data_IF_898054677521
#
_entry.id   IF_898054677521
#
_cell.length_a   1.000
_cell.length_b   1.000
_cell.length_c   1.000
_cell.angle_alpha   90.00
_cell.angle_beta   90.00
_cell.angle_gamma   90.00
#
_symmetry.space_group_name_H-M   'P 1'
#
loop_
_entity.id
_entity.type
_entity.pdbx_description
1 polymer ?
#
# COMPACT_ATOMS: atom_id res chain seq x y z
N UNK A 1 12.95 -5.50 8.95
CA UNK A 1 13.11 -4.21 8.27
C UNK A 1 11.81 -4.15 7.85
N UNK A 2 11.22 -2.59 8.38
CA UNK A 2 10.71 -1.91 8.17
C UNK A 2 10.18 -1.19 6.46
N UNK A 3 9.49 -1.15 5.92
CA UNK A 3 9.25 -1.48 4.64
C UNK A 3 8.57 0.32 4.67
N UNK A 4 7.62 0.90 5.28
CA UNK A 4 7.02 1.88 5.26
C UNK A 4 7.09 2.56 6.93
N UNK A 5 7.78 4.04 6.92
CA UNK A 5 7.31 5.12 8.04
C UNK A 5 6.61 5.79 7.69
N UNK A 6 5.34 5.96 8.55
CA UNK A 6 4.74 6.91 9.41
C UNK A 6 4.71 7.81 10.05
N UNK A 7 5.00 8.78 9.80
CA UNK A 7 5.97 9.67 10.93
C UNK A 7 4.52 10.91 10.78
N UNK A 8 3.44 11.23 12.13
CA UNK A 8 2.96 11.92 12.46
C UNK A 8 3.65 13.11 13.21
N UNK A 9 2.86 14.34 13.14
CA UNK A 9 3.71 15.69 13.80
C UNK A 9 2.67 16.79 13.53
N UNK A 10 1.99 16.83 14.50
CA UNK A 10 1.32 17.98 14.51
C UNK A 10 0.24 17.83 13.70
N UNK A 11 -0.34 16.65 14.09
CA UNK A 11 -1.66 16.31 13.35
C UNK A 11 -1.41 16.22 11.91
N UNK A 12 -0.10 16.04 11.11
CA UNK A 12 0.33 15.79 9.88
C UNK A 12 1.15 14.43 9.89
N UNK A 13 0.73 13.87 8.57
CA UNK A 13 1.31 12.53 8.37
C UNK A 13 2.48 13.02 6.94
N UNK A 14 3.81 12.00 7.44
CA UNK A 14 4.48 12.03 6.53
C UNK A 14 4.64 10.55 6.22
N UNK A 15 4.89 10.32 4.54
CA UNK A 15 5.08 8.91 4.60
C UNK A 15 6.07 8.56 3.87
N UNK A 16 7.37 7.54 4.37
CA UNK A 16 8.47 7.53 3.59
C UNK A 16 8.59 6.03 3.09
N UNK A 17 8.79 5.19 2.12
CA UNK A 17 8.80 4.04 1.66
C UNK A 17 10.42 3.87 1.88
N UNK A 18 11.11 2.63 2.18
CA UNK A 18 12.26 2.45 2.75
C UNK A 18 12.86 1.89 1.49
N UNK A 19 14.23 2.77 1.03
CA UNK A 19 14.55 2.21 -0.42
C UNK A 19 15.35 1.15 -0.60
N UNK A 20 16.17 0.61 0.31
CA UNK A 20 16.50 -0.67 0.54
C UNK A 20 15.24 -1.77 0.25
N UNK A 21 14.09 -1.41 0.88
CA UNK A 21 12.92 -2.49 1.02
C UNK A 21 12.44 -2.31 -0.82
N UNK A 22 11.97 -1.45 -1.37
CA UNK A 22 12.00 -0.90 -2.69
C UNK A 22 13.27 -1.86 -3.68
N UNK A 23 14.19 -1.56 -3.55
CA UNK A 23 15.51 -2.35 -4.34
C UNK A 23 15.25 -3.68 -3.93
N UNK A 24 15.05 -4.09 -2.66
CA UNK A 24 14.73 -6.01 -2.68
C UNK A 24 13.77 -6.09 -3.72
N UNK A 25 12.45 -5.78 -3.43
CA UNK A 25 11.65 -6.09 -4.69
C UNK A 25 11.31 -5.53 -5.68
N UNK A 26 12.15 -4.44 -6.31
CA UNK A 26 12.42 -4.23 -7.59
C UNK A 26 11.32 -3.18 -7.89
N UNK A 27 11.05 -2.59 -7.15
CA UNK A 27 9.65 -1.41 -6.99
C UNK A 27 10.04 -0.48 -7.80
N UNK A 28 8.74 -0.26 -8.93
CA UNK A 28 9.25 1.19 -9.77
C UNK A 28 8.57 1.81 -9.07
N UNK A 29 8.87 3.29 -9.76
CA UNK A 29 8.26 4.82 -9.33
C UNK A 29 6.65 5.07 -9.45
N UNK A 30 6.30 4.03 -10.10
CA UNK A 30 4.66 4.27 -10.04
C UNK A 30 3.99 3.08 -9.05
N UNK A 31 4.73 1.90 -8.83
CA UNK A 31 4.57 1.05 -7.82
C UNK A 31 4.50 1.77 -6.37
N UNK A 32 5.78 2.30 -6.36
CA UNK A 32 5.97 3.33 -4.73
C UNK A 32 4.75 4.23 -4.85
N UNK A 33 4.35 4.96 -5.41
CA UNK A 33 3.35 5.68 -5.67
C UNK A 33 1.99 5.71 -5.45
N UNK A 34 1.89 4.14 -5.84
CA UNK A 34 0.70 3.16 -5.44
C UNK A 34 0.50 2.81 -4.08
N UNK A 35 1.71 2.36 -3.19
CA UNK A 35 1.94 2.41 -1.84
C UNK A 35 1.55 3.19 -1.11
N UNK A 36 1.95 4.34 -1.79
CA UNK A 36 1.75 6.17 -1.06
C UNK A 36 0.28 6.01 -1.31
N UNK A 37 -0.38 5.78 -2.16
CA UNK A 37 -2.06 6.14 -2.19
C UNK A 37 -2.39 5.05 -1.27
N UNK A 38 -2.15 4.17 -0.88
CA UNK A 38 -2.88 3.07 -0.02
C UNK A 38 -2.73 3.31 1.12
N UNK A 39 -1.52 3.96 1.88
CA UNK A 39 -1.13 4.34 3.31
C UNK A 39 -2.22 4.79 3.91
N UNK A 40 -2.37 6.35 3.63
CA UNK A 40 -3.87 7.37 4.40
C UNK A 40 -4.84 6.20 4.20
N UNK A 41 -5.31 5.72 3.08
CA UNK A 41 -6.87 4.70 3.47
C UNK A 41 -6.59 3.70 4.12
N UNK A 42 -5.52 2.58 4.17
CA UNK A 42 -4.93 2.03 5.74
C UNK A 42 -5.37 2.79 6.55
N UNK A 43 -4.83 3.42 6.81
CA UNK A 43 -4.11 4.00 8.22
C UNK A 43 -5.89 4.97 8.76
N UNK A 44 -6.76 5.60 7.69
CA UNK A 44 -8.30 6.05 7.83
C UNK A 44 -8.84 4.89 8.52
N UNK A 45 -8.86 3.88 7.76
CA UNK A 45 -9.86 2.14 8.22
C UNK A 45 -8.66 1.95 9.55
N UNK A 46 -7.47 2.08 9.68
CA UNK A 46 -6.93 0.88 10.88
C UNK A 46 -5.89 -0.06 9.88
N UNK A 47 -4.58 -0.34 10.93
CA UNK A 47 -3.29 -0.61 10.11
C UNK A 47 -3.86 -2.05 9.98
N UNK A 48 -4.86 -3.00 10.79
CA UNK A 48 -4.70 -4.15 10.26
C UNK A 48 -6.27 -4.67 9.91
N UNK A 49 -7.17 -3.73 9.71
CA UNK A 49 -8.40 -3.70 8.87
C UNK A 49 -8.53 -3.93 7.41
N UNK A 50 -9.38 -4.50 6.95
CA UNK A 50 -9.92 -4.62 5.37
C UNK A 50 -9.91 -3.47 4.55
N UNK A 51 -10.07 -3.32 3.55
CA UNK A 51 -9.99 -2.41 2.54
C UNK A 51 -10.94 -2.74 1.43
N UNK A 52 -11.84 -2.33 1.59
CA UNK A 52 -12.42 -2.84 0.13
C UNK A 52 -11.69 -1.88 -0.97
N UNK A 53 -10.88 -2.17 -1.92
CA UNK A 53 -10.17 -1.87 -3.28
C UNK A 53 -11.10 -2.61 -4.00
N UNK A 54 -11.45 -2.51 -4.73
CA UNK A 54 -12.29 -2.73 -6.60
C UNK A 54 -11.20 -2.13 -7.20
N UNK A 55 -10.80 -3.86 -8.36
CA UNK A 55 -10.02 -2.56 -9.84
C UNK A 55 -10.22 -1.46 -10.43
N UNK A 56 -11.60 -1.67 -10.69
CA UNK A 56 -11.90 -0.45 -11.47
C UNK A 56 -12.36 0.87 -10.86
N UNK A 57 -12.43 0.79 -9.65
CA UNK A 57 -13.01 1.91 -8.82
C UNK A 57 -11.01 2.90 -8.78
N UNK A 58 -10.27 1.93 -8.42
CA UNK A 58 -8.66 2.31 -8.39
C UNK A 58 -8.56 2.82 -9.71
N UNK A 59 -8.52 2.13 -10.52
CA UNK A 59 -8.27 2.34 -12.15
C UNK A 59 -8.83 3.77 -12.64
N UNK A 60 -10.03 3.76 -12.43
CA UNK A 60 -10.66 5.16 -12.58
C UNK A 60 -9.76 6.23 -11.78
N UNK A 61 -10.34 6.15 -10.27
CA UNK A 61 -9.70 7.51 -9.80
C UNK A 61 -8.04 7.41 -9.65
N UNK A 62 -7.43 6.60 -10.14
CA UNK A 62 -6.30 7.15 -10.32
C UNK A 62 -5.90 7.40 -11.82
N UNK A 63 -6.80 7.34 -13.02
CA UNK A 63 -6.60 7.29 -14.44
C UNK A 63 -5.20 5.96 -14.75
N UNK A 64 -5.26 5.28 -14.69
CA UNK A 64 -4.14 4.31 -15.05
C UNK A 64 -5.30 3.07 -15.93
N UNK A 65 -4.78 1.99 -16.60
CA UNK A 65 -5.19 1.12 -17.26
C UNK A 65 -5.47 0.21 -16.08
N UNK A 66 -6.77 -0.76 -16.25
CA UNK A 66 -6.92 -1.82 -15.02
C UNK A 66 -5.98 -3.14 -15.17
N UNK A 67 -5.49 -3.43 -16.30
CA UNK A 67 -4.42 -4.10 -16.44
C UNK A 67 -3.32 -3.73 -15.33
N UNK A 68 -2.49 -2.46 -15.84
CA UNK A 68 -1.44 -1.88 -14.96
C UNK A 68 -2.00 -2.27 -13.44
N UNK A 69 -2.99 -1.92 -12.96
CA UNK A 69 -3.48 -2.29 -11.83
C UNK A 69 -3.55 -3.06 -10.78
N UNK A 70 -3.80 -4.31 -11.89
CA UNK A 70 -4.06 -5.58 -12.00
C UNK A 70 -2.92 -6.11 -11.23
N UNK A 71 -1.65 -5.30 -12.15
CA UNK A 71 -0.51 -6.09 -12.21
C UNK A 71 0.43 -6.04 -11.10
N UNK A 72 -0.13 -4.23 -10.57
CA UNK A 72 0.39 -3.96 -9.24
C UNK A 72 0.11 -4.89 -7.85
N UNK A 73 -1.23 -5.18 -7.95
CA UNK A 73 -2.15 -5.82 -6.87
C UNK A 73 -1.07 -7.07 -6.73
N UNK A 74 -0.73 -7.54 -7.50
CA UNK A 74 -0.66 -9.31 -7.88
C UNK A 74 0.76 -9.13 -7.62
N UNK A 75 2.02 -8.34 -7.88
CA UNK A 75 2.92 -7.64 -7.44
C UNK A 75 3.25 -7.23 -5.88
N UNK A 76 2.39 -6.36 -5.38
CA UNK A 76 2.62 -6.04 -4.00
C UNK A 76 2.12 -7.62 -3.18
N UNK A 77 0.88 -7.92 -3.76
CA UNK A 77 0.78 -9.49 -2.97
C UNK A 77 2.07 -10.54 -3.08
N UNK A 78 2.72 -10.50 -3.90
CA UNK A 78 3.77 -12.24 -4.30
C UNK A 78 4.82 -11.26 -3.15
N UNK A 79 5.13 -10.44 -3.06
CA UNK A 79 5.91 -9.59 -2.00
C UNK A 79 5.70 -9.07 -0.91
N UNK A 80 4.28 -9.63 -0.73
CA UNK A 80 3.99 -9.35 1.33
C UNK A 80 3.70 -7.99 1.34
N UNK A 81 3.50 -7.37 1.01
CA UNK A 81 2.97 -5.39 0.76
C UNK A 81 1.65 -5.83 0.96
N UNK A 82 0.54 -6.24 0.02
CA UNK A 82 -0.84 -5.90 0.60
C UNK A 82 -0.71 -8.16 0.66
N UNK A 83 -1.74 -8.04 1.40
CA UNK A 83 -2.57 -9.07 2.02
C UNK A 83 -4.28 -9.21 1.39
N UNK A 84 -4.17 -10.34 0.96
CA UNK A 84 -5.61 -10.41 0.29
C UNK A 84 -6.42 -11.23 1.56
N UNK A 85 -7.63 -10.77 1.85
CA UNK A 85 -8.33 -12.12 2.64
C UNK A 85 -8.56 -13.33 2.48
N UNK A 86 -9.05 -13.60 0.73
CA UNK A 86 -9.17 -15.05 -0.05
C UNK A 86 -9.00 -14.39 -1.51
N UNK A 87 -8.23 -15.58 -1.93
CA UNK A 87 -8.73 -15.91 -3.71
C UNK A 87 -9.88 -14.99 -4.19
N UNK A 88 -9.37 -13.74 -4.86
CA UNK A 88 -10.93 -13.18 -5.54
C UNK A 88 -11.32 -12.16 -4.74
N UNK A 89 -11.08 -12.00 -3.79
CA UNK A 89 -11.82 -10.93 -2.61
C UNK A 89 -11.33 -9.71 -3.15
N UNK A 90 -12.75 -8.96 -2.61
CA UNK A 90 -11.66 -7.45 -3.03
C UNK A 90 -11.46 -6.57 -1.67
N UNK A 91 -11.22 -7.53 -0.57
CA UNK A 91 -10.46 -6.93 0.83
C UNK A 91 -9.16 -7.54 0.80
N UNK A 92 -8.36 -6.28 0.75
CA UNK A 92 -7.33 -5.95 0.90
C UNK A 92 -6.85 -5.31 2.34
N UNK A 93 -5.98 -5.56 2.61
CA UNK A 93 -4.72 -4.19 3.85
C UNK A 93 -3.65 -4.99 3.31
N UNK A 94 -2.67 -3.44 3.64
CA UNK A 94 -1.52 -3.03 3.94
C UNK A 94 -0.36 -4.29 5.23
N UNK A 95 0.31 -4.64 4.78
CA UNK A 95 0.76 -5.72 5.76
C UNK A 95 1.49 -4.99 6.86
N UNK A 96 0.82 -5.01 7.96
CA UNK A 96 1.05 -4.04 9.17
C UNK A 96 2.39 -4.37 9.70
N UNK A 97 3.15 -5.69 9.86
CA UNK A 97 4.44 -6.14 10.19
C UNK A 97 5.33 -5.38 8.89
N UNK A 98 5.57 -4.99 8.50
CA UNK A 98 5.85 -3.78 7.38
C UNK A 98 5.87 -2.62 7.43
N UNK A 99 5.21 -2.07 8.52
CA UNK A 99 4.72 -0.46 8.78
C UNK A 99 5.46 -0.37 10.32
N UNK A 100 5.69 0.88 10.25
CA UNK A 100 6.50 1.83 11.29
C UNK A 100 5.64 2.81 11.77
N UNK A 101 5.20 3.41 12.61
CA UNK A 101 4.37 4.68 12.80
C UNK A 101 5.31 5.35 14.21
N UNK A 102 5.29 6.30 13.83
CA UNK A 102 6.67 6.92 15.05
C UNK A 102 5.10 8.63 15.39
N UNK A 103 4.98 9.25 16.27
CA UNK A 103 4.67 10.18 16.88
C UNK A 103 5.61 11.22 17.41
N UNK A 104 5.46 11.98 16.60
CA UNK A 104 6.60 13.10 17.53
C UNK A 104 5.66 14.97 17.71
#
# INVERSE_FOLDING_TARGET
MKAIYVIEFNGKRAICVNTDYTKKFSLNTSEMNFIQYLIPLQLQKGLNEWMILRLDDVSKQLNIPRITVNNWFKKLKDTNILIQERFRSNLWKINSNIIEVTIK
#
